data_IF_433721910449
#
_entry.id   IF_433721910449
#
_cell.length_a   1.000
_cell.length_b   1.000
_cell.length_c   1.000
_cell.angle_alpha   90.00
_cell.angle_beta   90.00
_cell.angle_gamma   90.00
#
_symmetry.space_group_name_H-M   'P 1'
#
loop_
_entity.id
_entity.type
_entity.pdbx_description
1 polymer ?
#
# COMPACT_ATOMS: atom_id res chain seq x y z
N UNK A 1 -12.95 16.63 -8.69
CA UNK A 1 -12.51 15.82 -7.66
C UNK A 1 -12.72 14.49 -7.75
N UNK A 2 -12.12 13.79 -6.31
CA UNK A 2 -11.46 12.40 -6.82
C UNK A 2 -12.69 11.29 -5.71
N UNK A 3 -12.85 10.38 -5.46
CA UNK A 3 -13.24 9.65 -4.81
C UNK A 3 -12.15 8.50 -4.56
N UNK A 4 -11.97 7.92 -3.18
CA UNK A 4 -11.35 6.67 -3.18
C UNK A 4 -12.32 5.59 -2.23
N UNK A 5 -12.00 4.40 -2.47
CA UNK A 5 -12.80 3.56 -1.74
C UNK A 5 -11.94 2.27 -1.80
N UNK A 6 -11.88 1.57 -0.57
CA UNK A 6 -11.27 0.06 -0.62
C UNK A 6 -12.51 -1.12 -0.88
N UNK A 7 -11.48 -1.32 -2.13
CA UNK A 7 -12.86 -2.15 -3.02
C UNK A 7 -12.44 -4.29 -1.98
N UNK A 8 -13.16 -4.67 -1.21
CA UNK A 8 -12.75 -5.54 -0.61
C UNK A 8 -13.06 -7.16 -1.43
N UNK A 9 -12.93 -8.18 -1.45
CA UNK A 9 -13.10 -8.97 -2.17
C UNK A 9 -14.76 -9.68 -1.83
N UNK A 10 -15.46 -9.72 -1.03
CA UNK A 10 -16.59 -9.40 -0.82
C UNK A 10 -17.73 -8.39 -1.62
N UNK A 11 -16.51 -7.31 -1.67
CA UNK A 11 -17.84 -6.51 -2.82
C UNK A 11 -17.41 -6.52 -4.16
N UNK A 12 -16.47 -7.11 -4.70
CA UNK A 12 -16.51 -7.67 -5.85
C UNK A 12 -17.40 -9.19 -6.27
N UNK A 13 -17.27 -9.89 -5.37
CA UNK A 13 -17.68 -11.02 -5.41
C UNK A 13 -19.24 -10.92 -5.27
N UNK A 14 -20.13 -9.87 -4.43
CA UNK A 14 -21.50 -9.40 -4.40
C UNK A 14 -22.07 -8.22 -5.17
N UNK A 15 -21.05 -8.24 -6.33
CA UNK A 15 -21.32 -7.15 -7.24
C UNK A 15 -21.49 -5.89 -6.90
N UNK A 16 -20.90 -4.82 -5.27
CA UNK A 16 -21.37 -4.01 -4.66
C UNK A 16 -20.50 -2.73 -5.39
N UNK A 17 -19.72 -3.08 -6.09
CA UNK A 17 -19.38 -2.14 -7.31
C UNK A 17 -19.84 -2.00 -8.73
N UNK A 18 -20.93 -2.80 -8.69
CA UNK A 18 -21.26 -2.64 -10.62
C UNK A 18 -21.98 -1.12 -10.54
N UNK A 19 -21.70 -0.98 -12.10
CA UNK A 19 -21.96 0.12 -12.37
C UNK A 19 -21.07 1.73 -12.16
N UNK A 20 -19.77 1.02 -11.39
CA UNK A 20 -18.79 1.76 -11.10
C UNK A 20 -17.96 2.00 -12.31
N UNK A 21 -17.28 2.86 -12.57
CA UNK A 21 -16.10 2.97 -13.09
C UNK A 21 -14.92 3.93 -12.93
N UNK A 22 -13.83 2.88 -12.61
CA UNK A 22 -13.00 3.35 -11.90
C UNK A 22 -12.01 3.55 -13.16
N UNK A 23 -11.43 4.90 -12.32
CA UNK A 23 -10.08 5.63 -13.12
C UNK A 23 -8.99 4.75 -12.48
N UNK A 24 -8.78 3.99 -11.80
CA UNK A 24 -7.62 3.03 -11.73
C UNK A 24 -7.91 2.31 -10.68
N UNK A 25 -6.77 1.12 -10.08
CA UNK A 25 -7.27 0.14 -9.06
C UNK A 25 -5.80 -0.09 -8.83
N UNK A 26 -5.49 -0.19 -7.47
CA UNK A 26 -4.30 -0.42 -6.89
C UNK A 26 -3.84 -1.89 -6.08
N UNK A 27 -3.38 -2.55 -6.47
CA UNK A 27 -2.85 -3.46 -5.47
C UNK A 27 -2.31 -3.53 -4.43
N UNK A 28 -1.89 -3.60 -3.31
CA UNK A 28 -1.22 -3.58 -2.19
C UNK A 28 -0.14 -4.89 -1.81
N UNK A 29 -1.07 -5.70 -1.39
CA UNK A 29 -1.16 -7.47 -1.10
C UNK A 29 -2.17 -8.07 -0.54
N UNK A 30 -1.44 -9.56 -0.74
CA UNK A 30 -2.68 -10.34 -0.46
C UNK A 30 -2.25 -11.32 -0.06
N UNK A 31 -2.73 -11.03 1.63
CA UNK A 31 -2.33 -12.35 3.04
C UNK A 31 -3.99 -13.06 3.14
N UNK A 32 -3.77 -14.41 3.78
CA UNK A 32 -4.27 -14.84 4.26
C UNK A 32 -6.00 -14.29 5.73
N UNK A 33 -6.82 -14.42 4.16
CA UNK A 33 -7.95 -13.67 5.10
C UNK A 33 -9.10 -14.42 4.05
N UNK A 34 -10.41 -13.65 5.19
CA UNK A 34 -11.59 -14.44 4.80
C UNK A 34 -12.14 -16.00 4.38
N UNK A 35 -10.93 -16.55 4.66
CA UNK A 35 -11.73 -17.78 3.76
C UNK A 35 -12.32 -18.60 4.40
N UNK A 36 -13.15 -18.11 5.76
CA UNK A 36 -14.58 -18.32 5.64
C UNK A 36 -15.48 -18.50 4.68
N UNK A 37 -16.05 -17.51 3.91
CA UNK A 37 -16.33 -16.86 3.04
C UNK A 37 -16.09 -17.42 1.44
N UNK A 38 -14.66 -17.32 1.37
CA UNK A 38 -14.11 -17.73 -0.56
C UNK A 38 -13.77 -19.39 0.11
N UNK A 39 -13.60 -20.01 0.75
CA UNK A 39 -13.39 -21.30 1.03
C UNK A 39 -11.66 -21.65 0.56
N UNK A 40 -11.60 -21.19 -0.25
CA UNK A 40 -9.36 -21.41 -0.56
C UNK A 40 -9.41 -19.99 -1.08
N UNK A 41 -7.99 -20.17 -1.08
CA UNK A 41 -7.16 -19.27 -1.50
C UNK A 41 -7.20 -18.55 -2.44
N UNK A 42 -7.00 -19.41 -3.44
CA UNK A 42 -7.41 -19.42 -4.81
C UNK A 42 -8.60 -18.25 -5.19
N UNK A 43 -10.17 -19.05 -4.83
CA UNK A 43 -11.35 -18.21 -4.56
C UNK A 43 -11.18 -16.77 -4.12
N UNK A 44 -10.71 -16.62 -3.16
CA UNK A 44 -10.07 -15.45 -2.90
C UNK A 44 -9.72 -14.47 -3.48
N UNK A 45 -8.39 -14.48 -4.15
CA UNK A 45 -7.11 -14.08 -5.12
C UNK A 45 -8.29 -13.98 -6.50
N UNK A 46 -9.19 -14.77 -6.71
CA UNK A 46 -9.49 -14.77 -8.29
C UNK A 46 -10.56 -13.57 -7.97
N UNK A 47 -11.47 -13.85 -6.69
CA UNK A 47 -12.29 -12.45 -6.60
C UNK A 47 -11.76 -11.05 -6.81
N UNK A 48 -10.45 -10.72 -6.10
CA UNK A 48 -9.74 -10.11 -6.14
C UNK A 48 -9.21 -9.04 -7.50
N UNK A 49 -9.04 -10.62 -8.15
CA UNK A 49 -8.26 -10.13 -9.39
C UNK A 49 -9.26 -9.58 -10.51
N UNK A 50 -10.68 -10.34 -10.62
CA UNK A 50 -11.83 -9.64 -11.14
C UNK A 50 -11.69 -8.48 -11.16
N UNK A 51 -11.70 -7.53 -10.23
CA UNK A 51 -11.81 -5.96 -10.00
C UNK A 51 -10.63 -5.60 -10.99
N UNK A 52 -9.68 -6.40 -11.22
CA UNK A 52 -8.44 -5.45 -12.11
C UNK A 52 -8.89 -6.33 -13.38
N UNK A 53 -9.44 -7.06 -13.69
CA UNK A 53 -9.87 -7.74 -14.92
C UNK A 53 -10.93 -6.57 -15.45
N UNK A 54 -11.93 -6.23 -14.16
CA UNK A 54 -12.80 -5.38 -14.97
C UNK A 54 -12.58 -3.65 -15.49
N UNK A 55 -11.06 -3.87 -15.56
CA UNK A 55 -10.73 -2.24 -15.88
C UNK A 55 -10.51 -1.68 -17.12
N UNK A 56 -11.03 -0.56 -17.12
CA UNK A 56 -11.46 -0.57 -18.69
C UNK A 56 -9.87 -0.05 -19.17
N UNK A 57 -9.60 0.23 -20.05
CA UNK A 57 -8.21 0.49 -21.19
C UNK A 57 -7.76 1.74 -21.02
N UNK A 58 -8.96 2.57 -20.72
CA UNK A 58 -8.32 3.84 -20.37
C UNK A 58 -7.48 3.99 -18.51
N UNK A 59 -7.93 2.94 -18.07
CA UNK A 59 -7.83 3.05 -16.79
C UNK A 59 -6.17 2.82 -16.23
N UNK A 60 -5.73 3.01 -15.01
CA UNK A 60 -4.47 2.29 -14.80
C UNK A 60 -4.85 1.33 -13.73
N UNK A 61 -3.48 0.58 -13.35
CA UNK A 61 -3.40 -0.96 -12.80
C UNK A 61 -2.25 -0.80 -12.27
N UNK A 62 -1.89 0.25 -10.74
CA UNK A 62 -0.69 -0.02 -9.88
C UNK A 62 -0.55 -1.62 -8.76
N UNK A 63 0.15 -2.18 -9.54
CA UNK A 63 0.34 -3.40 -8.63
C UNK A 63 1.42 -3.46 -7.96
N UNK A 64 1.81 -4.18 -6.56
CA UNK A 64 2.65 -4.41 -5.91
C UNK A 64 3.40 -5.85 -6.06
N UNK A 65 5.07 -5.22 -6.94
CA UNK A 65 5.74 -6.99 -7.45
C UNK A 65 6.07 -7.70 -6.12
N UNK A 66 6.32 -6.91 -4.95
CA UNK A 66 6.83 -7.64 -3.54
C UNK A 66 6.21 -8.66 -3.35
N UNK A 67 4.79 -8.39 -3.66
CA UNK A 67 3.59 -9.68 -3.48
C UNK A 67 3.75 -10.81 -4.56
N UNK A 68 3.72 -11.90 -4.28
CA UNK A 68 3.71 -13.20 -4.78
C UNK A 68 2.55 -12.76 -6.21
N UNK A 69 1.27 -12.43 -5.67
CA UNK A 69 0.42 -12.42 -5.94
C UNK A 69 -0.08 -11.19 -7.33
N UNK A 70 1.53 -10.03 -6.55
CA UNK A 70 1.39 -8.75 -7.97
C UNK A 70 0.40 -8.88 -9.27
N UNK A 71 1.60 -9.97 -9.66
CA UNK A 71 1.87 -9.77 -11.29
C UNK A 71 0.42 -10.68 -11.39
N UNK A 72 -0.20 -11.68 -10.77
CA UNK A 72 -1.34 -12.17 -11.32
C UNK A 72 -2.83 -11.60 -10.89
N UNK A 73 -2.69 -10.58 -10.51
CA UNK A 73 -3.95 -9.68 -10.00
C UNK A 73 -4.28 -8.61 -11.50
N UNK A 74 -2.99 -8.50 -12.25
CA UNK A 74 -2.70 -7.76 -13.57
C UNK A 74 -2.37 -8.26 -14.75
N UNK A 75 -2.63 -9.83 -14.37
CA UNK A 75 -2.63 -10.67 -15.74
C UNK A 75 -3.28 -10.61 -16.91
N UNK A 76 -4.73 -10.16 -16.59
CA UNK A 76 -5.71 -9.74 -17.90
C UNK A 76 -6.44 -9.18 -17.73
N UNK A 77 -5.90 -7.79 -16.91
CA UNK A 77 -6.22 -6.72 -17.18
C UNK A 77 -6.44 -6.08 -18.35
N UNK A 78 -7.27 -4.90 -18.71
CA UNK A 78 -6.98 -4.26 -20.11
C UNK A 78 -6.86 -2.82 -19.79
N UNK A 79 -6.50 -2.71 -18.32
CA UNK A 79 -5.95 -1.34 -17.69
C UNK A 79 -4.39 -1.14 -18.17
N UNK A 80 -4.19 0.15 -18.06
CA UNK A 80 -2.55 0.48 -18.23
C UNK A 80 -1.59 0.06 -16.96
N UNK A 81 -1.07 -0.93 -16.70
CA UNK A 81 -0.05 -1.67 -15.73
C UNK A 81 1.25 -0.87 -15.59
N UNK A 82 1.12 -0.37 -13.82
CA UNK A 82 2.35 0.02 -13.45
C UNK A 82 2.61 -0.88 -12.15
N UNK A 83 4.17 -1.07 -12.10
CA UNK A 83 4.29 -1.74 -11.19
C UNK A 83 4.80 -0.72 -10.20
N UNK A 84 5.23 -1.32 -8.80
CA UNK A 84 5.98 -0.65 -7.43
C UNK A 84 6.49 -1.98 -6.60
N UNK A 85 7.72 -1.53 -6.13
CA UNK A 85 8.53 -2.47 -5.20
C UNK A 85 9.70 -1.61 -4.34
N UNK A 86 9.57 -2.63 -3.39
CA UNK A 86 10.83 -1.61 -2.58
C UNK A 86 11.70 -2.86 -2.72
N UNK A 87 12.08 -3.96 -3.42
CA UNK A 87 13.02 -5.05 -3.93
C UNK A 87 14.17 -5.29 -5.02
N UNK A 88 12.38 -5.17 -5.65
CA UNK A 88 12.51 -5.26 -7.34
C UNK A 88 12.72 -4.40 -8.55
N UNK A 89 12.72 -4.46 -9.67
CA UNK A 89 13.12 -3.25 -10.71
C UNK A 89 11.21 -3.26 -10.69
N UNK A 90 10.69 -1.92 -10.74
CA UNK A 90 9.86 -1.42 -11.38
C UNK A 90 9.43 -0.18 -11.74
N UNK A 91 8.16 0.39 -12.15
CA UNK A 91 7.91 1.66 -12.97
C UNK A 91 8.43 2.52 -11.35
N UNK A 92 7.73 2.26 -10.40
CA UNK A 92 8.19 2.78 -9.32
C UNK A 92 8.41 2.20 -7.67
N UNK A 93 9.50 2.76 -7.23
CA UNK A 93 10.45 2.38 -6.52
C UNK A 93 11.18 3.40 -5.46
N UNK A 94 11.05 2.98 -4.07
CA UNK A 94 11.79 3.77 -3.06
C UNK A 94 12.06 2.72 -2.00
N UNK A 95 13.17 3.33 -1.67
CA UNK A 95 14.64 2.27 -0.58
C UNK A 95 14.39 3.31 0.56
N UNK A 96 14.73 2.80 2.11
CA UNK A 96 15.08 3.19 3.39
C UNK A 96 16.55 3.52 2.70
N UNK A 97 16.43 5.33 3.50
CA UNK A 97 17.71 5.50 3.50
C UNK A 97 17.99 5.64 5.48
N UNK A 98 16.98 6.20 5.53
CA UNK A 98 17.37 6.54 7.37
C UNK A 98 15.62 6.14 7.75
N UNK A 99 16.01 5.41 9.00
CA UNK A 99 14.74 5.16 9.74
C UNK A 99 15.41 5.59 11.37
N UNK A 100 14.19 6.51 11.71
CA UNK A 100 14.20 6.49 12.94
C UNK A 100 12.84 6.77 13.80
N UNK A 101 12.10 6.97 14.85
CA UNK A 101 10.97 7.06 15.87
C UNK A 101 10.44 8.17 15.42
N UNK A 102 10.63 9.16 14.63
CA UNK A 102 10.61 10.29 14.19
C UNK A 102 10.38 10.46 12.92
N UNK A 103 10.35 9.24 11.96
CA UNK A 103 10.02 9.22 10.45
C UNK A 103 11.34 8.55 9.75
N UNK A 104 11.40 8.80 8.54
CA UNK A 104 12.20 7.96 7.64
C UNK A 104 12.42 8.84 6.46
N UNK A 105 13.88 8.71 6.26
CA UNK A 105 14.14 9.26 5.07
C UNK A 105 14.29 8.71 3.96
N UNK A 106 13.23 8.36 2.59
CA UNK A 106 13.19 7.52 1.61
C UNK A 106 14.07 7.91 0.36
N UNK A 107 14.88 7.30 -0.65
CA UNK A 107 14.49 7.43 -1.63
C UNK A 107 13.34 6.77 -2.74
N UNK A 108 13.08 7.68 -3.42
CA UNK A 108 11.46 7.44 -3.79
C UNK A 108 11.93 7.49 -5.50
N UNK A 109 12.27 7.14 -6.59
CA UNK A 109 13.07 7.43 -7.75
C UNK A 109 14.14 8.01 -8.29
N UNK A 110 15.10 7.77 -6.94
CA UNK A 110 15.97 8.64 -7.17
C UNK A 110 16.22 10.38 -6.70
N UNK A 111 14.76 10.51 -5.98
CA UNK A 111 14.59 11.97 -4.95
C UNK A 111 14.65 11.48 -3.49
N UNK A 112 15.19 12.30 -2.87
CA UNK A 112 14.96 11.95 -1.53
C UNK A 112 13.52 12.75 -0.69
N UNK A 113 13.06 11.85 -0.26
CA UNK A 113 12.15 12.59 0.94
C UNK A 113 12.09 12.31 2.14
N UNK A 114 11.71 13.23 3.46
CA UNK A 114 11.73 12.60 4.71
C UNK A 114 9.98 12.62 4.81
N UNK A 115 9.24 11.92 5.68
CA UNK A 115 8.30 11.64 5.78
C UNK A 115 7.86 11.16 7.38
N UNK A 116 6.84 11.99 7.71
CA UNK A 116 6.86 11.12 9.06
C UNK A 116 5.90 10.05 9.91
N UNK A 117 6.60 9.04 8.79
CA UNK A 117 6.05 7.45 9.32
C UNK A 117 6.95 6.59 9.27
N UNK A 118 6.66 5.55 10.28
CA UNK A 118 7.70 4.34 10.51
C UNK A 118 7.15 3.60 10.03
N UNK A 119 7.99 2.24 10.17
CA UNK A 119 7.55 0.56 9.55
C UNK A 119 8.14 0.69 8.06
N UNK A 120 8.63 -0.16 7.72
CA UNK A 120 8.75 -0.40 5.96
C UNK A 120 7.45 -0.83 5.72
N UNK A 121 6.50 -1.05 6.10
CA UNK A 121 5.45 -1.56 5.30
C UNK A 121 4.67 -0.24 5.04
N UNK A 122 5.12 0.62 5.92
CA UNK A 122 4.42 2.27 5.48
C UNK A 122 5.27 2.74 4.20
N UNK A 123 6.60 2.89 3.68
CA UNK A 123 7.33 2.97 2.88
C UNK A 123 6.52 2.43 1.71
N UNK A 124 5.76 0.92 1.78
CA UNK A 124 5.08 0.52 0.75
C UNK A 124 3.95 0.83 0.54
N UNK A 125 2.93 1.28 1.22
CA UNK A 125 1.72 2.06 1.44
C UNK A 125 1.75 3.62 0.43
N UNK A 126 3.07 4.06 1.39
CA UNK A 126 3.32 5.63 0.77
C UNK A 126 3.58 5.40 -0.85
N UNK A 127 4.28 4.36 -1.40
CA UNK A 127 4.88 4.53 -2.56
C UNK A 127 3.69 3.91 -3.66
N UNK A 128 2.62 3.04 -3.12
CA UNK A 128 1.34 2.84 -3.94
C UNK A 128 0.94 4.23 -4.39
N UNK A 129 0.82 5.49 -2.82
CA UNK A 129 -0.22 6.63 -3.16
C UNK A 129 0.77 7.02 -3.98
N UNK A 130 1.94 7.43 -3.54
CA UNK A 130 2.84 8.01 -5.18
C UNK A 130 2.49 7.53 -6.10
N UNK A 131 2.64 6.19 -6.55
CA UNK A 131 2.11 5.51 -7.81
C UNK A 131 1.12 6.12 -8.49
N UNK A 132 0.08 5.75 -7.68
CA UNK A 132 -1.46 6.21 -8.23
C UNK A 132 -1.64 7.67 -8.30
N UNK A 133 -0.87 8.83 -7.47
CA UNK A 133 -1.06 10.27 -7.33
C UNK A 133 -0.61 10.68 -8.99
N UNK A 134 0.98 10.00 -9.41
CA UNK A 134 1.20 10.39 -10.62
C UNK A 134 0.83 9.45 -11.86
N UNK A 135 0.48 8.54 -11.64
CA UNK A 135 -0.79 7.82 -12.40
C UNK A 135 -2.07 8.25 -13.14
N UNK A 136 -2.32 9.21 -11.73
CA UNK A 136 -3.30 10.44 -12.13
C UNK A 136 -2.99 11.86 -12.46
N UNK A 137 -1.84 11.91 -13.25
CA UNK A 137 -1.41 12.77 -13.50
C UNK A 137 -0.76 13.85 -12.59
N UNK A 138 -0.53 13.73 -11.63
CA UNK A 138 0.57 14.55 -10.73
C UNK A 138 1.91 14.84 -10.84
N UNK A 139 2.17 16.07 -10.96
CA UNK A 139 4.11 16.06 -10.91
C UNK A 139 4.58 15.18 -9.70
N UNK A 140 5.76 14.29 -10.47
CA UNK A 140 6.26 13.26 -9.19
C UNK A 140 6.86 13.96 -7.77
N UNK A 141 7.47 15.64 -8.15
CA UNK A 141 7.52 16.47 -7.26
C UNK A 141 6.52 16.62 -6.36
N UNK A 142 5.45 17.44 -6.98
CA UNK A 142 4.39 18.07 -5.86
C UNK A 142 3.69 16.86 -5.23
N UNK A 143 3.85 15.70 -5.52
CA UNK A 143 3.59 14.17 -4.82
C UNK A 143 4.81 14.16 -3.84
N UNK A 144 5.72 14.02 -3.56
CA UNK A 144 6.98 13.85 -2.66
C UNK A 144 6.49 14.89 -1.81
N UNK A 145 6.56 16.50 -1.99
CA UNK A 145 6.32 17.15 -1.35
C UNK A 145 4.90 17.30 -0.22
N UNK A 146 3.81 16.57 -1.28
CA UNK A 146 2.91 16.37 -1.00
C UNK A 146 2.86 15.35 0.86
N UNK A 147 3.31 14.15 0.65
CA UNK A 147 3.93 13.04 0.87
C UNK A 147 4.85 13.66 2.51
N UNK A 148 5.59 14.60 1.88
CA UNK A 148 6.86 15.22 3.50
C UNK A 148 5.67 15.19 4.43
N UNK A 149 4.45 16.27 4.53
CA UNK A 149 3.59 16.84 5.12
C UNK A 149 2.28 15.64 5.69
N UNK A 150 2.44 14.73 4.78
CA UNK A 150 1.28 13.60 5.21
C UNK A 150 1.68 13.16 6.96
N UNK A 151 0.11 13.09 7.87
CA UNK A 151 0.81 12.49 9.02
C UNK A 151 -0.31 11.19 9.13
N UNK A 152 0.72 10.13 9.88
CA UNK A 152 -0.32 8.85 10.34
C UNK A 152 -1.42 8.84 10.52
N UNK A 153 -2.05 8.17 9.71
CA UNK A 153 -3.61 8.01 10.28
C UNK A 153 -3.46 7.21 11.58
N UNK A 154 -4.57 7.56 12.91
CA UNK A 154 -5.12 7.61 13.95
C UNK A 154 -4.83 6.33 13.83
N UNK A 155 -4.17 5.17 14.77
CA UNK A 155 -4.32 3.93 15.28
C UNK A 155 -3.93 3.00 14.33
N UNK A 156 -3.17 3.35 13.07
CA UNK A 156 -2.01 2.75 11.92
C UNK A 156 -1.07 3.31 12.29
N UNK A 157 0.04 2.09 13.40
CA UNK A 157 0.57 2.42 13.65
C UNK A 157 0.98 3.88 14.14
N UNK A 158 0.27 4.43 14.69
CA UNK A 158 0.57 6.11 15.26
C UNK A 158 1.63 5.83 16.57
N UNK A 159 2.58 6.95 16.87
CA UNK A 159 3.63 6.96 17.63
C UNK A 159 2.81 8.16 18.34
N UNK A 160 2.47 7.80 19.74
CA UNK A 160 2.77 8.89 20.70
C UNK A 160 4.10 8.75 21.47
N UNK A 161 4.65 9.73 21.64
CA UNK A 161 5.73 10.40 22.58
C UNK A 161 4.83 11.08 23.70
N UNK A 162 5.48 10.65 25.25
CA UNK A 162 5.61 11.33 26.24
C UNK A 162 6.74 12.49 26.24
N UNK A 163 6.66 13.34 27.32
CA UNK A 163 7.61 14.15 27.89
C UNK A 163 8.78 13.55 28.19
N UNK A 164 8.44 12.22 29.17
CA UNK A 164 9.63 11.54 29.77
C UNK A 164 10.21 10.57 28.93
N UNK A 165 10.06 10.16 27.61
CA UNK A 165 10.57 9.72 26.63
C UNK A 165 10.08 8.56 26.38
N UNK A 166 8.99 8.23 26.81
CA UNK A 166 8.19 7.07 26.59
C UNK A 166 7.12 7.33 25.33
N UNK A 167 7.68 6.13 23.99
CA UNK A 167 6.78 6.22 23.53
C UNK A 167 5.76 5.19 23.31
N UNK A 168 4.67 5.91 22.87
CA UNK A 168 2.89 4.47 22.60
C UNK A 168 3.33 4.00 20.93
N UNK A 169 2.83 3.09 20.76
CA UNK A 169 2.55 2.57 19.68
C UNK A 169 0.97 2.10 19.63
N UNK A 170 0.33 2.82 18.67
CA UNK A 170 -1.28 2.52 18.41
C UNK A 170 -1.61 1.88 17.39
N UNK A 171 -2.15 1.01 17.19
CA UNK A 171 -2.01 -0.26 15.76
C UNK A 171 -3.78 -1.05 15.72
N UNK A 172 -4.07 -0.93 14.63
CA UNK A 172 -5.20 -1.80 14.53
C UNK A 172 -4.67 -3.24 14.26
N UNK A 173 -3.73 -3.68 14.28
CA UNK A 173 -3.24 -4.42 14.62
C UNK A 173 -3.86 -6.16 14.76
N UNK A 174 -4.67 -7.07 14.10
CA UNK A 174 -5.88 -7.84 14.49
C UNK A 174 -5.73 -9.23 14.46
N UNK A 175 -4.70 -9.53 12.99
CA UNK A 175 -4.40 -10.37 12.52
C UNK A 175 -2.79 -11.11 12.71
N UNK A 176 -2.70 -12.52 12.68
CA UNK A 176 -1.59 -12.77 13.08
C UNK A 176 -0.41 -12.08 11.96
N UNK A 177 -0.84 -12.11 10.69
CA UNK A 177 0.14 -11.44 9.66
C UNK A 177 0.44 -9.79 10.20
N UNK A 178 -0.64 -9.24 10.48
CA UNK A 178 -0.44 -7.91 11.50
C UNK A 178 0.15 -6.91 12.20
N UNK A 179 0.13 -8.33 13.25
CA UNK A 179 0.66 -8.44 14.60
C UNK A 179 2.60 -8.69 14.36
N UNK A 180 2.44 -9.77 13.84
CA UNK A 180 3.74 -9.84 13.05
C UNK A 180 4.54 -8.83 12.61
N UNK A 181 4.13 -7.80 11.61
CA UNK A 181 4.45 -6.91 11.11
C UNK A 181 4.80 -5.38 12.30
N UNK A 182 4.02 -5.23 12.95
CA UNK A 182 3.50 -4.66 14.00
C UNK A 182 4.82 -4.53 15.13
N UNK A 183 5.02 -6.02 15.34
CA UNK A 183 6.05 -6.37 16.53
C UNK A 183 7.64 -6.21 16.20
N UNK A 184 7.74 -6.51 14.79
CA UNK A 184 8.94 -6.71 14.13
C UNK A 184 9.77 -5.04 14.52
N UNK A 185 8.53 -4.31 13.99
CA UNK A 185 9.02 -3.00 14.09
C UNK A 185 9.77 -2.18 15.49
N UNK A 186 9.20 -3.07 16.69
CA UNK A 186 8.98 -2.59 18.18
C UNK A 186 10.33 -3.50 18.39
N UNK A 187 10.46 -4.88 18.66
CA UNK A 187 11.22 -5.51 18.85
C UNK A 187 12.74 -5.59 18.30
N UNK A 188 12.74 -5.46 17.04
CA UNK A 188 14.00 -4.97 16.61
C UNK A 188 14.10 -3.73 16.18
N UNK A 189 14.52 -2.86 16.99
CA UNK A 189 14.85 -1.70 16.65
C UNK A 189 16.23 -1.64 15.81
N UNK A 190 16.48 -0.77 14.74
CA UNK A 190 17.65 -1.43 13.94
C UNK A 190 18.46 -1.63 14.42
N UNK A 191 19.65 -2.45 14.54
CA UNK A 191 21.21 -1.97 14.31
C UNK A 191 21.61 -1.20 13.94
N UNK A 192 21.96 -0.71 14.24
CA UNK A 192 23.20 0.48 13.47
C UNK A 192 24.66 -0.11 13.24
#
# INVERSE_FOLDING_TARGET
KYAFMEVSSHAVAQHRIAGLKFAGGIFTNLTRDHLDYHKTFENYRDAKKAFFDGLPKGAFAVTNVDDRNGMIMVQNTKAVVKTYSLRAAADFKAKVLEESFEGMCLDVNGKEVSVPFIGRFNVSNLLAVYAAAVCMGRGAEDVLVALSTLRPVNGRFETIRSREGVTAIVDYAHTPDALVLSLIHISEPTRQ
#
